data_IF_809378492914
#
_entry.id   IF_809378492914
#
_cell.length_a   1.000
_cell.length_b   1.000
_cell.length_c   1.000
_cell.angle_alpha   90.00
_cell.angle_beta   90.00
_cell.angle_gamma   90.00
#
_symmetry.space_group_name_H-M   'P 1'
#
loop_
_entity.id
_entity.type
_entity.pdbx_description
1 polymer ?
#
# COMPACT_ATOMS: atom_id res chain seq x y z
N UNK A 1 2.93 49.67 48.04
CA UNK A 1 4.00 48.70 47.97
C UNK A 1 2.93 46.79 47.24
N UNK A 2 1.57 47.33 47.74
CA UNK A 2 0.80 45.85 47.58
C UNK A 2 0.23 45.63 46.19
N UNK A 3 0.01 46.78 45.28
CA UNK A 3 -0.32 46.83 44.04
C UNK A 3 0.56 46.48 43.04
N UNK A 4 1.98 46.68 43.12
CA UNK A 4 2.94 46.11 42.31
C UNK A 4 3.18 44.75 42.43
N UNK A 5 3.29 44.10 43.79
CA UNK A 5 3.26 42.82 44.14
C UNK A 5 2.10 42.43 42.88
N UNK A 6 1.15 42.76 43.23
CA UNK A 6 0.01 41.83 42.21
C UNK A 6 -0.30 41.83 41.06
N UNK A 7 0.41 43.26 40.24
CA UNK A 7 0.59 43.18 38.89
C UNK A 7 1.28 42.47 38.19
N UNK A 8 2.36 42.02 39.37
CA UNK A 8 3.32 41.13 39.12
C UNK A 8 3.15 39.50 38.98
N UNK A 9 2.60 39.47 39.83
CA UNK A 9 1.54 37.63 40.17
C UNK A 9 0.88 37.46 39.11
N UNK A 10 -0.31 38.39 38.21
CA UNK A 10 -0.89 38.39 37.33
C UNK A 10 -0.42 38.09 36.04
N UNK A 11 0.86 38.87 35.63
CA UNK A 11 1.85 38.76 34.43
C UNK A 11 2.80 37.11 34.73
N UNK A 12 3.19 36.86 35.64
CA UNK A 12 3.16 35.63 36.08
C UNK A 12 2.65 34.20 35.82
N UNK A 13 1.39 34.59 36.47
CA UNK A 13 0.10 33.80 35.84
C UNK A 13 -0.19 33.80 34.05
N UNK A 14 0.36 35.17 33.73
CA UNK A 14 -0.29 34.90 31.96
C UNK A 14 0.47 34.20 31.39
N UNK A 15 1.91 34.54 31.96
CA UNK A 15 3.09 33.81 30.98
C UNK A 15 3.31 32.59 31.26
N UNK A 16 2.76 31.61 32.95
CA UNK A 16 2.85 30.48 32.30
C UNK A 16 1.50 29.44 31.94
N UNK A 17 0.67 30.18 32.05
CA UNK A 17 -0.45 30.28 30.83
C UNK A 17 -0.53 29.56 29.33
N UNK A 18 0.08 31.23 28.96
CA UNK A 18 0.75 31.11 27.69
C UNK A 18 2.01 30.03 27.06
N UNK A 19 2.95 30.07 28.25
CA UNK A 19 3.63 28.28 28.29
C UNK A 19 2.66 27.68 28.16
N UNK A 20 1.60 27.01 28.90
CA UNK A 20 1.55 26.01 28.71
C UNK A 20 0.73 25.69 27.39
N UNK A 21 -0.10 26.87 26.89
CA UNK A 21 -0.81 27.13 25.38
C UNK A 21 0.30 26.20 24.45
N UNK A 22 1.46 27.04 24.59
CA UNK A 22 2.43 27.01 23.35
C UNK A 22 3.13 25.72 23.56
N UNK A 23 3.10 24.79 24.88
CA UNK A 23 3.71 23.47 25.24
C UNK A 23 2.05 22.53 24.45
N UNK A 24 0.98 22.67 24.66
CA UNK A 24 0.02 21.69 24.17
C UNK A 24 0.05 21.91 22.32
N UNK A 25 0.01 23.34 21.74
CA UNK A 25 0.50 24.08 20.72
C UNK A 25 1.25 22.58 19.66
N UNK A 26 2.64 22.48 20.49
CA UNK A 26 4.16 22.11 20.82
C UNK A 26 3.41 20.11 20.42
N UNK A 27 2.80 20.22 21.06
CA UNK A 27 2.51 18.25 21.42
C UNK A 27 1.60 18.26 20.58
N UNK A 28 0.43 18.95 19.88
CA UNK A 28 -0.60 18.66 19.13
C UNK A 28 0.42 18.56 17.59
N UNK A 29 1.53 19.67 17.29
CA UNK A 29 1.68 19.51 16.16
C UNK A 29 2.76 18.61 16.01
N UNK A 30 3.60 18.14 17.12
CA UNK A 30 4.26 16.84 17.28
C UNK A 30 3.67 15.92 16.63
N UNK A 31 2.31 15.38 17.49
CA UNK A 31 1.24 14.53 17.41
C UNK A 31 0.75 14.17 15.37
N UNK A 32 0.87 15.67 15.31
CA UNK A 32 0.33 15.70 13.79
C UNK A 32 1.39 14.88 12.81
N UNK A 33 2.77 15.01 12.80
CA UNK A 33 3.76 14.77 12.07
C UNK A 33 4.07 13.31 12.37
N UNK A 34 4.14 12.66 13.37
CA UNK A 34 4.16 11.50 13.80
C UNK A 34 2.66 10.79 13.12
N UNK A 35 2.00 11.37 13.08
CA UNK A 35 0.38 10.37 12.42
C UNK A 35 0.76 10.52 10.67
N UNK A 36 0.84 11.59 10.95
CA UNK A 36 1.83 11.67 9.13
C UNK A 36 2.83 10.79 8.30
N UNK A 37 3.49 10.49 9.50
CA UNK A 37 4.72 9.69 9.37
C UNK A 37 4.12 8.17 9.18
N UNK A 38 3.05 7.34 10.09
CA UNK A 38 3.01 6.76 10.37
C UNK A 38 2.20 6.48 9.57
N UNK A 39 1.02 7.27 9.36
CA UNK A 39 0.04 6.67 7.91
C UNK A 39 0.36 7.15 7.05
N UNK A 40 0.92 8.26 6.18
CA UNK A 40 1.49 8.44 5.31
C UNK A 40 0.22 9.32 4.53
N UNK A 41 -0.85 10.18 5.76
CA UNK A 41 -1.86 10.47 5.61
C UNK A 41 -1.44 12.38 5.91
N UNK A 42 -1.39 13.11 4.89
CA UNK A 42 -0.90 14.65 5.27
C UNK A 42 -2.51 15.11 6.31
N UNK A 43 -2.82 15.54 7.79
CA UNK A 43 -3.13 15.81 8.52
C UNK A 43 -3.60 16.98 8.15
N UNK A 44 -3.47 17.66 6.98
CA UNK A 44 -3.40 19.45 6.62
C UNK A 44 -5.21 18.65 5.79
N UNK A 45 -5.11 17.74 5.07
CA UNK A 45 -6.02 17.23 4.28
C UNK A 45 -7.35 17.11 5.58
N UNK A 46 -7.35 17.09 6.79
CA UNK A 46 -8.31 16.20 7.54
C UNK A 46 -8.72 18.23 7.56
N UNK A 47 -7.93 19.05 7.90
CA UNK A 47 -8.51 20.47 7.59
C UNK A 47 -8.73 20.88 6.51
N UNK A 48 -8.85 20.30 5.64
CA UNK A 48 -8.69 20.68 4.35
C UNK A 48 -9.93 21.40 3.33
N UNK A 49 -11.23 21.84 4.48
CA UNK A 49 -12.37 22.44 3.68
C UNK A 49 -11.70 23.88 3.70
N UNK A 50 -10.59 24.75 4.46
CA UNK A 50 -10.21 25.74 4.45
C UNK A 50 -9.30 25.83 3.49
N UNK A 51 -8.21 25.42 2.95
CA UNK A 51 -7.50 25.39 2.20
C UNK A 51 -7.39 24.84 0.57
N UNK A 52 -8.47 25.57 0.26
CA UNK A 52 -8.53 24.63 -1.36
C UNK A 52 -7.64 25.65 -2.18
N UNK A 53 -6.41 25.23 -2.04
CA UNK A 53 -5.05 25.40 -2.73
C UNK A 53 -5.88 25.11 -4.67
N UNK A 54 -6.33 25.71 -5.18
CA UNK A 54 -6.72 25.57 -6.60
C UNK A 54 -5.85 25.00 -6.86
N UNK A 55 -5.82 23.58 -7.62
CA UNK A 55 -4.83 23.15 -7.89
C UNK A 55 -4.48 23.51 -9.78
N UNK A 56 -3.54 24.17 -10.23
CA UNK A 56 -3.36 24.39 -11.06
C UNK A 56 -2.78 23.21 -11.76
N UNK A 57 -3.84 23.09 -13.08
CA UNK A 57 -3.32 21.81 -14.42
C UNK A 57 -2.06 21.87 -14.44
N UNK A 58 -0.95 21.04 -14.34
CA UNK A 58 0.42 21.34 -14.83
C UNK A 58 0.54 20.56 -16.16
N UNK A 59 -0.33 21.02 -17.29
CA UNK A 59 0.08 19.67 -18.04
C UNK A 59 1.90 19.78 -18.90
N UNK A 60 2.35 18.75 -18.05
CA UNK A 60 3.87 18.75 -18.22
C UNK A 60 3.39 17.24 -19.01
N UNK A 61 4.01 17.47 -20.03
CA UNK A 61 4.46 15.99 -20.76
C UNK A 61 5.60 15.69 -20.39
N UNK A 62 5.76 14.63 -19.68
CA UNK A 62 6.97 13.50 -20.16
C UNK A 62 7.01 13.02 -21.16
N UNK A 63 8.32 12.89 -21.90
CA UNK A 63 8.47 11.71 -22.73
C UNK A 63 9.42 10.79 -21.90
N UNK A 64 8.23 9.75 -21.76
CA UNK A 64 8.55 8.43 -21.22
C UNK A 64 9.23 7.26 -22.06
N UNK A 65 10.07 7.65 -23.00
CA UNK A 65 10.44 6.37 -23.82
C UNK A 65 10.53 5.00 -23.35
N UNK A 66 9.70 4.31 -23.13
CA UNK A 66 10.19 3.07 -22.70
C UNK A 66 9.91 2.66 -21.44
N UNK A 67 9.23 3.77 -20.74
CA UNK A 67 8.63 2.85 -19.28
C UNK A 67 7.93 1.58 -19.34
N UNK A 68 8.83 0.95 -17.99
CA UNK A 68 8.35 -0.32 -17.64
C UNK A 68 7.46 -0.50 -16.24
N UNK A 69 7.83 0.21 -15.48
CA UNK A 69 7.20 0.46 -14.39
C UNK A 69 7.75 2.05 -13.27
N UNK A 70 6.28 2.16 -12.96
CA UNK A 70 6.15 3.63 -11.78
C UNK A 70 5.39 3.18 -10.73
N UNK A 71 6.04 3.91 -9.73
CA UNK A 71 5.72 4.31 -8.38
C UNK A 71 5.42 5.19 -7.45
N UNK A 72 4.81 5.64 -6.65
CA UNK A 72 4.81 6.84 -5.93
C UNK A 72 5.38 6.63 -4.27
N UNK A 73 5.74 7.59 -4.00
CA UNK A 73 6.31 7.38 -2.78
C UNK A 73 6.64 9.06 -2.21
N UNK A 74 5.20 9.15 -1.64
CA UNK A 74 4.58 10.52 -1.11
C UNK A 74 4.37 11.56 -1.95
N UNK A 75 5.29 12.51 -2.74
CA UNK A 75 5.07 13.63 -3.31
C UNK A 75 5.69 13.53 -4.55
N UNK A 76 6.47 12.17 -4.70
CA UNK A 76 7.56 12.21 -5.80
C UNK A 76 7.47 10.56 -6.31
N UNK A 77 7.28 10.90 -8.05
CA UNK A 77 7.22 9.99 -8.85
C UNK A 77 8.66 8.83 -9.37
N UNK A 78 8.18 7.76 -9.03
CA UNK A 78 9.98 6.87 -9.73
C UNK A 78 9.46 6.21 -11.06
N UNK A 79 10.13 6.39 -11.56
CA UNK A 79 10.05 5.55 -12.94
C UNK A 79 11.10 4.56 -13.33
N UNK A 80 11.28 3.53 -13.78
CA UNK A 80 11.84 2.28 -14.88
C UNK A 80 11.52 2.08 -15.67
N UNK A 81 12.51 2.66 -16.50
CA UNK A 81 12.71 2.05 -18.34
C UNK A 81 14.18 1.85 -18.78
N UNK A 82 14.60 1.75 -19.85
CA UNK A 82 15.89 1.66 -20.65
C UNK A 82 17.04 2.24 -20.03
N UNK A 83 17.00 3.58 -19.38
CA UNK A 83 17.62 4.56 -18.72
C UNK A 83 17.69 4.52 -17.22
N UNK A 84 16.76 2.96 -16.28
CA UNK A 84 17.25 2.38 -15.14
C UNK A 84 16.29 3.40 -14.89
N UNK A 85 16.34 3.81 -13.27
CA UNK A 85 15.90 4.29 -12.13
C UNK A 85 15.96 5.88 -11.99
N UNK A 86 15.08 6.47 -11.94
CA UNK A 86 14.52 7.70 -12.63
C UNK A 86 13.52 8.39 -11.13
N UNK A 87 13.86 9.59 -10.79
CA UNK A 87 12.78 10.70 -10.12
C UNK A 87 12.57 11.73 -10.83
N UNK A 88 11.07 11.81 -11.29
CA UNK A 88 10.45 11.97 -12.60
C UNK A 88 10.34 13.39 -11.73
N UNK A 89 9.58 13.86 -10.62
CA UNK A 89 9.27 15.37 -10.14
C UNK A 89 10.75 16.67 -10.43
N UNK A 90 12.06 15.51 -10.19
CA UNK A 90 13.42 16.59 -10.40
C UNK A 90 14.16 15.98 -11.36
N UNK A 91 13.72 15.40 -12.31
CA UNK A 91 14.60 14.83 -13.63
C UNK A 91 15.83 13.99 -13.11
N UNK A 92 15.41 13.56 -11.32
CA UNK A 92 16.76 13.23 -11.20
C UNK A 92 17.40 11.30 -11.79
N UNK A 93 18.47 11.26 -12.46
CA UNK A 93 19.04 9.91 -12.43
C UNK A 93 19.19 9.16 -11.29
N UNK A 94 18.66 8.16 -10.30
CA UNK A 94 19.16 7.27 -9.27
C UNK A 94 20.14 6.52 -9.78
N UNK A 95 21.14 6.21 -8.67
CA UNK A 95 22.36 5.46 -8.89
C UNK A 95 21.84 4.10 -8.35
N UNK A 96 21.45 3.21 -9.60
CA UNK A 96 20.99 1.86 -9.13
C UNK A 96 21.86 0.75 -10.07
N UNK A 97 22.17 0.28 -9.29
CA UNK A 97 23.18 -1.12 -10.13
C UNK A 97 22.13 -2.16 -10.88
N UNK A 98 21.43 -2.67 -10.38
CA UNK A 98 20.26 -3.88 -10.77
C UNK A 98 19.59 -3.65 -11.82
N UNK A 99 19.72 -4.38 -13.06
CA UNK A 99 18.93 -4.29 -14.43
C UNK A 99 17.43 -5.65 -14.06
N UNK A 100 16.80 -5.22 -14.48
CA UNK A 100 15.09 -6.02 -14.21
C UNK A 100 14.97 -6.29 -15.64
N UNK A 101 14.04 -6.92 -16.16
CA UNK A 101 13.68 -7.62 -17.44
C UNK A 101 12.65 -7.03 -17.51
N UNK A 102 11.52 -7.49 -16.32
CA UNK A 102 10.20 -7.57 -15.92
C UNK A 102 9.96 -6.62 -14.96
N UNK A 103 10.20 -5.56 -14.81
CA UNK A 103 9.99 -4.92 -13.52
C UNK A 103 8.94 -4.89 -12.50
N UNK A 104 8.66 -4.52 -11.74
CA UNK A 104 7.25 -4.43 -10.87
C UNK A 104 7.99 -3.71 -9.87
N UNK A 105 7.60 -2.35 -9.48
CA UNK A 105 7.43 -1.20 -8.11
C UNK A 105 6.11 -1.00 -7.67
N UNK A 106 6.13 -1.83 -6.10
CA UNK A 106 5.56 -1.25 -5.13
C UNK A 106 6.03 -0.09 -3.90
N UNK A 107 5.13 0.36 -3.59
CA UNK A 107 5.32 1.60 -2.04
C UNK A 107 5.11 1.36 -1.14
N UNK A 108 5.00 1.60 0.04
CA UNK A 108 4.56 1.92 1.09
C UNK A 108 5.06 2.98 1.50
N UNK A 109 4.55 3.64 2.56
CA UNK A 109 5.43 5.23 2.89
C UNK A 109 6.02 5.56 2.40
N UNK A 110 7.96 5.56 2.66
CA UNK A 110 8.81 5.81 2.37
C UNK A 110 9.24 4.91 1.89
N UNK A 111 9.15 3.91 1.34
CA UNK A 111 9.92 2.81 0.56
C UNK A 111 9.46 2.02 -0.60
N UNK A 112 10.40 1.84 -1.55
CA UNK A 112 9.96 1.75 -2.83
C UNK A 112 10.68 0.57 -3.11
N UNK A 113 9.61 -0.17 -3.24
CA UNK A 113 10.50 -2.14 -3.50
C UNK A 113 10.22 -2.34 -5.20
N UNK A 114 11.34 -2.67 -5.88
CA UNK A 114 11.48 -2.89 -7.18
C UNK A 114 12.41 -4.46 -7.09
N UNK A 115 11.49 -5.21 -8.17
CA UNK A 115 11.94 -6.49 -8.37
C UNK A 115 11.54 -6.77 -9.64
N UNK A 116 11.89 -7.79 -10.44
CA UNK A 116 12.15 -8.71 -11.43
C UNK A 116 11.46 -9.79 -11.54
N UNK A 117 9.98 -9.60 -11.88
CA UNK A 117 9.09 -10.97 -11.92
C UNK A 117 9.14 -11.84 -13.07
N UNK A 118 9.61 -13.18 -12.31
CA UNK A 118 10.27 -14.01 -13.22
C UNK A 118 11.14 -13.79 -13.07
N UNK A 119 12.27 -13.12 -12.75
CA UNK A 119 13.93 -13.37 -12.64
C UNK A 119 14.23 -12.82 -11.52
N UNK A 120 15.12 -12.70 -10.92
CA UNK A 120 15.76 -13.32 -9.85
C UNK A 120 16.58 -11.93 -8.95
N UNK A 121 16.22 -10.48 -9.23
CA UNK A 121 16.65 -9.36 -8.66
C UNK A 121 15.41 -8.66 -8.09
N UNK A 122 15.96 -7.91 -6.53
CA UNK A 122 15.01 -6.98 -5.81
C UNK A 122 15.65 -6.41 -5.36
N UNK A 123 15.35 -5.04 -5.76
CA UNK A 123 16.03 -3.74 -4.82
C UNK A 123 15.28 -3.34 -3.75
N UNK A 124 14.89 -2.67 -2.42
CA UNK A 124 14.85 -2.03 -1.68
C UNK A 124 15.32 -0.40 -1.24
N UNK A 125 14.57 0.59 -1.84
CA UNK A 125 14.76 1.83 -1.47
C UNK A 125 13.82 2.60 -0.12
N UNK A 126 14.50 3.39 0.41
CA UNK A 126 14.14 4.27 0.88
C UNK A 126 14.38 5.95 0.86
N UNK A 127 13.12 6.92 0.46
CA UNK A 127 13.72 7.93 -0.24
C UNK A 127 14.45 8.34 -1.05
N UNK A 128 14.21 7.03 -2.07
CA UNK A 128 15.73 7.62 -3.33
C UNK A 128 16.53 6.66 -2.93
N UNK A 129 16.99 6.52 -1.96
CA UNK A 129 17.99 5.86 -1.87
C UNK A 129 17.68 4.23 -1.65
N UNK A 130 18.97 3.42 -2.16
CA UNK A 130 18.94 1.76 -1.78
C UNK A 130 19.49 1.64 -0.80
N UNK A 131 18.54 0.75 0.14
CA UNK A 131 18.74 0.33 1.23
C UNK A 131 19.80 -1.37 1.31
N UNK A 132 19.15 -1.66 0.42
CA UNK A 132 19.64 -3.14 -0.16
C UNK A 132 19.65 -3.45 -1.67
N UNK A 133 20.48 -4.20 -2.24
CA UNK A 133 20.00 -5.58 -3.39
C UNK A 133 20.09 -6.71 -3.05
N UNK A 134 19.28 -7.55 -3.44
CA UNK A 134 19.23 -8.95 -3.59
C UNK A 134 19.20 -9.68 -4.76
N UNK A 135 19.95 -11.16 -4.84
CA UNK A 135 19.88 -11.82 -6.07
C UNK A 135 19.37 -13.08 -5.41
N UNK A 136 18.08 -13.64 -6.12
CA UNK A 136 17.61 -14.89 -5.24
C UNK A 136 18.49 -16.19 -6.34
N UNK A 137 18.42 -17.64 -5.60
CA UNK A 137 18.62 -18.67 -6.49
C UNK A 137 17.25 -19.09 -7.36
N UNK A 138 16.24 -18.63 -7.14
CA UNK A 138 14.94 -18.80 -7.84
C UNK A 138 14.51 -17.64 -8.42
N UNK A 139 13.44 -18.05 -9.74
CA UNK A 139 12.39 -16.67 -9.91
C UNK A 139 11.95 -15.93 -8.67
N UNK A 140 11.46 -14.96 -8.60
CA UNK A 140 10.81 -13.87 -8.08
C UNK A 140 9.32 -14.24 -8.80
N UNK A 141 8.25 -14.94 -8.00
CA UNK A 141 6.78 -14.67 -8.61
C UNK A 141 6.42 -13.49 -8.08
N UNK A 142 6.41 -13.08 -7.00
CA UNK A 142 5.99 -11.82 -6.16
C UNK A 142 6.55 -11.48 -5.09
N UNK A 143 6.57 -9.44 -4.93
CA UNK A 143 7.40 -9.52 -3.65
C UNK A 143 6.15 -8.60 -3.30
N UNK A 144 6.15 -8.09 -2.17
CA UNK A 144 5.24 -7.28 -1.50
C UNK A 144 6.50 -6.15 -0.35
N UNK A 145 5.97 -5.28 0.17
CA UNK A 145 6.83 -3.93 1.03
C UNK A 145 5.60 -3.57 2.21
N UNK A 146 5.53 -3.42 3.35
CA UNK A 146 4.81 -2.86 3.99
C UNK A 146 5.52 -1.70 4.75
N UNK A 147 5.14 -0.65 4.97
CA UNK A 147 5.13 0.54 5.88
C UNK A 147 6.55 0.44 6.90
N UNK A 148 6.72 -0.16 7.35
CA UNK A 148 7.91 -0.19 8.42
C UNK A 148 8.98 -1.09 7.38
N UNK A 149 9.08 -1.43 5.95
CA UNK A 149 10.00 -1.69 5.54
C UNK A 149 10.26 -3.21 5.19
N UNK A 150 9.27 -4.20 5.87
CA UNK A 150 9.17 -5.65 6.10
C UNK A 150 9.08 -5.82 4.32
N UNK A 151 9.37 -6.94 4.00
CA UNK A 151 9.19 -7.35 2.43
C UNK A 151 9.10 -9.33 2.24
N UNK A 152 7.99 -9.05 1.75
CA UNK A 152 7.76 -10.53 1.81
C UNK A 152 7.83 -10.88 0.20
N UNK A 153 7.89 -11.91 -0.01
CA UNK A 153 8.86 -12.42 -1.65
C UNK A 153 8.35 -13.78 -1.61
N UNK A 154 7.61 -14.34 -2.85
CA UNK A 154 7.21 -15.70 -3.22
C UNK A 154 8.29 -16.19 -4.14
N UNK A 155 8.58 -17.12 -4.02
CA UNK A 155 9.57 -17.89 -5.24
C UNK A 155 9.31 -19.35 -5.61
N UNK A 156 9.70 -19.61 -6.57
CA UNK A 156 9.84 -21.22 -6.82
C UNK A 156 11.06 -22.16 -6.14
N UNK A 157 10.51 -23.13 -5.42
CA UNK A 157 11.95 -23.38 -5.24
C UNK A 157 11.62 -25.50 -5.52
N UNK A 158 12.56 -25.45 -5.16
CA UNK A 158 12.37 -27.40 -5.80
C UNK A 158 12.06 -27.65 -4.46
N UNK A 159 11.09 -28.70 -4.67
CA UNK A 159 10.61 -29.69 -3.49
C UNK A 159 8.84 -28.75 -3.02
N UNK A 160 9.02 -27.70 -3.08
CA UNK A 160 7.87 -27.11 -3.13
C UNK A 160 7.26 -26.42 -4.66
N UNK A 161 5.74 -26.12 -4.69
CA UNK A 161 5.22 -25.37 -5.62
C UNK A 161 5.30 -23.73 -5.27
N UNK A 162 5.45 -23.47 -4.37
CA UNK A 162 5.86 -21.90 -4.06
C UNK A 162 6.60 -21.65 -2.33
N UNK A 163 7.47 -21.06 -2.19
CA UNK A 163 7.82 -20.35 -0.80
C UNK A 163 7.84 -18.63 -0.50
N UNK A 164 7.34 -18.78 0.39
CA UNK A 164 7.42 -17.19 0.85
C UNK A 164 8.63 -17.02 1.82
N UNK A 165 9.05 -16.20 2.03
CA UNK A 165 10.11 -15.62 2.65
C UNK A 165 10.03 -14.51 2.84
N UNK A 166 10.22 -13.95 4.33
CA UNK A 166 9.95 -12.71 5.19
C UNK A 166 11.43 -12.23 5.11
N UNK A 167 11.99 -10.79 5.08
CA UNK A 167 13.25 -10.07 5.33
C UNK A 167 12.68 -9.19 5.66
N UNK A 168 13.48 -8.69 6.52
CA UNK A 168 13.34 -6.96 7.19
C UNK A 168 14.28 -5.86 6.34
N UNK A 169 14.04 -4.82 7.02
CA UNK A 169 14.34 -3.81 6.25
C UNK A 169 15.69 -3.47 5.92
N UNK A 170 16.78 -4.43 6.38
CA UNK A 170 18.30 -4.30 6.13
C UNK A 170 18.47 -5.93 5.02
N UNK A 171 17.43 -6.30 4.85
CA UNK A 171 17.58 -7.41 3.76
C UNK A 171 17.69 -9.08 4.57
N UNK A 172 17.71 -8.74 6.18
CA UNK A 172 17.94 -9.90 6.67
C UNK A 172 16.50 -10.85 6.45
N UNK A 173 16.98 -12.19 6.83
CA UNK A 173 15.36 -13.13 6.50
C UNK A 173 15.02 -13.08 7.68
N UNK A 174 13.86 -13.22 8.04
CA UNK A 174 13.32 -13.36 9.17
C UNK A 174 12.41 -14.19 9.65
N UNK A 175 11.95 -15.06 8.38
CA UNK A 175 10.91 -15.88 8.44
C UNK A 175 11.44 -16.93 6.93
N UNK A 176 10.66 -17.63 6.93
CA UNK A 176 10.05 -18.92 5.41
C UNK A 176 9.39 -19.87 6.32
N UNK A 177 8.37 -20.06 4.76
CA UNK A 177 7.68 -21.42 4.66
C UNK A 177 7.41 -21.59 3.40
N UNK A 178 7.39 -22.52 3.21
CA UNK A 178 7.55 -23.67 2.08
C UNK A 178 6.12 -24.52 1.99
N UNK A 179 5.18 -24.25 0.87
CA UNK A 179 4.18 -24.91 0.47
C UNK A 179 4.23 -26.13 -0.56
N UNK A 180 4.11 -27.63 -0.30
CA UNK A 180 4.36 -28.42 -1.14
C UNK A 180 2.92 -28.85 -1.74
N UNK A 181 2.13 -28.47 -1.42
CA UNK A 181 0.46 -28.69 -1.86
C UNK A 181 -0.63 -27.81 -2.75
N UNK A 182 -0.11 -26.60 -1.80
CA UNK A 182 -0.89 -25.12 -2.93
C UNK A 182 -0.10 -24.23 -3.04
N UNK A 183 -0.04 -23.44 -4.12
CA UNK A 183 0.78 -22.21 -4.55
C UNK A 183 0.13 -21.11 -3.81
N UNK A 184 1.43 -20.60 -3.05
CA UNK A 184 1.02 -19.21 -2.42
C UNK A 184 0.94 -18.27 -2.84
N UNK A 185 -0.47 -17.36 -3.18
CA UNK A 185 -0.59 -16.40 -4.76
C UNK A 185 -0.19 -15.09 -4.06
N UNK A 186 -0.51 -14.80 -2.34
CA UNK A 186 -0.04 -13.34 -1.88
C UNK A 186 0.40 -13.53 -0.67
N UNK A 187 1.02 -12.72 -0.09
CA UNK A 187 1.87 -12.61 1.66
C UNK A 187 2.04 -11.35 1.57
N UNK A 188 1.50 -10.87 2.38
CA UNK A 188 1.93 -9.63 3.33
C UNK A 188 2.36 -9.62 5.12
N UNK A 189 2.88 -8.45 5.48
CA UNK A 189 3.41 -8.87 6.56
C UNK A 189 2.90 -7.44 7.29
N UNK A 190 2.17 -8.10 8.58
CA UNK A 190 1.66 -6.44 9.67
C UNK A 190 2.92 -5.05 9.78
N UNK A 191 2.87 -4.02 9.89
CA UNK A 191 3.89 -3.09 10.77
C UNK A 191 4.85 -3.34 11.34
N UNK A 192 3.91 -3.68 12.84
CA UNK A 192 5.04 -4.58 13.53
C UNK A 192 6.23 -5.61 13.12
N UNK A 193 5.59 -6.22 12.13
CA UNK A 193 6.59 -7.19 12.10
C UNK A 193 6.41 -8.93 12.53
N UNK A 194 4.88 -8.79 12.98
CA UNK A 194 4.57 -10.19 14.32
C UNK A 194 3.90 -10.98 13.06
N UNK A 195 3.01 -10.75 12.29
CA UNK A 195 2.00 -11.61 11.80
C UNK A 195 2.56 -11.70 9.64
N UNK A 196 2.43 -12.84 9.76
CA UNK A 196 2.82 -12.93 8.01
C UNK A 196 0.83 -13.29 7.70
N UNK A 197 0.32 -13.03 6.87
CA UNK A 197 -0.86 -13.27 6.26
C UNK A 197 -0.47 -14.38 4.68
N UNK A 198 -0.79 -15.19 4.09
CA UNK A 198 -0.73 -15.89 3.70
C UNK A 198 -2.22 -16.02 2.45
N UNK A 199 -2.18 -15.94 1.14
CA UNK A 199 -3.30 -16.66 0.11
C UNK A 199 -2.66 -17.57 -0.44
N UNK A 200 -3.36 -18.73 -0.22
CA UNK A 200 -3.01 -19.96 -0.56
C UNK A 200 -3.98 -20.94 -1.55
N UNK A 201 -3.92 -21.28 -2.94
CA UNK A 201 -4.48 -21.75 -3.69
C UNK A 201 -4.58 -23.33 -4.39
N UNK A 202 -5.27 -24.03 -3.80
CA UNK A 202 -4.96 -25.34 -4.63
C UNK A 202 -5.70 -25.64 -5.70
N UNK A 203 -5.49 -26.18 -7.24
CA UNK A 203 -6.15 -25.99 -8.03
C UNK A 203 -6.04 -27.95 -8.84
N UNK A 204 -7.40 -28.75 -8.12
CA UNK A 204 -7.63 -29.95 -8.67
C UNK A 204 -8.85 -30.21 -9.47
N UNK A 205 -9.20 -31.22 -10.04
CA UNK A 205 -10.42 -31.79 -11.09
C UNK A 205 -11.59 -31.59 -9.93
N UNK A 206 -11.56 -31.20 -9.04
CA UNK A 206 -13.09 -30.61 -8.30
C UNK A 206 -13.25 -29.18 -8.48
N UNK A 207 -11.93 -29.06 -8.69
CA UNK A 207 -12.43 -26.59 -8.47
C UNK A 207 -11.25 -26.44 -7.81
N UNK A 208 -10.88 -25.05 -7.58
CA UNK A 208 -10.52 -24.07 -6.91
C UNK A 208 -10.58 -24.44 -5.27
N UNK A 209 -9.52 -24.49 -5.00
CA UNK A 209 -9.39 -24.37 -2.74
C UNK A 209 -8.67 -23.41 -2.66
N UNK A 210 -9.36 -22.18 -2.09
CA UNK A 210 -8.37 -20.90 -1.61
C UNK A 210 -8.38 -21.16 -0.29
N UNK A 211 -7.34 -20.63 0.74
CA UNK A 211 -7.25 -20.44 1.97
C UNK A 211 -6.39 -19.04 2.17
N UNK A 212 -6.67 -18.42 3.20
CA UNK A 212 -6.36 -17.23 3.98
C UNK A 212 -6.08 -17.84 5.39
N UNK A 213 -4.57 -17.85 5.28
CA UNK A 213 -4.09 -17.94 6.81
C UNK A 213 -3.35 -16.93 7.81
N UNK A 214 -3.07 -16.69 8.81
CA UNK A 214 -1.91 -16.00 9.03
C UNK A 214 -1.39 -16.65 10.38
N UNK A 215 0.06 -16.85 10.30
CA UNK A 215 1.15 -17.02 10.86
C UNK A 215 1.94 -15.90 11.92
N UNK A 216 2.06 -16.43 13.14
CA UNK A 216 2.88 -15.36 14.27
C UNK A 216 4.22 -15.92 13.51
N UNK A 217 5.25 -14.90 13.41
CA UNK A 217 6.55 -15.02 13.01
C UNK A 217 7.47 -15.19 13.91
N UNK A 218 7.48 -15.61 15.46
CA UNK A 218 8.02 -16.29 16.29
C UNK A 218 7.27 -17.74 16.26
N UNK A 219 6.04 -18.26 15.86
CA UNK A 219 5.52 -19.71 16.19
C UNK A 219 5.54 -20.08 14.79
N UNK A 220 5.40 -21.28 14.69
CA UNK A 220 5.02 -22.14 13.61
C UNK A 220 3.61 -22.74 13.26
N UNK A 221 3.01 -22.12 14.08
CA UNK A 221 1.19 -22.78 14.36
C UNK A 221 0.19 -21.70 12.66
N UNK A 222 -0.06 -22.07 12.11
CA UNK A 222 -1.19 -21.85 11.08
C UNK A 222 -2.56 -21.15 11.50
N UNK A 223 -2.95 -20.91 11.65
CA UNK A 223 -4.36 -20.19 12.21
C UNK A 223 -4.93 -19.97 10.59
N UNK A 224 -5.89 -20.98 10.18
CA UNK A 224 -6.77 -20.68 9.06
C UNK A 224 -7.82 -19.68 9.14
N UNK A 225 -7.98 -18.12 9.00
CA UNK A 225 -9.16 -17.18 8.80
C UNK A 225 -9.61 -17.30 7.99
N UNK A 226 -9.57 -17.78 6.60
CA UNK A 226 -10.90 -17.83 5.86
C UNK A 226 -10.55 -18.86 4.59
N UNK A 227 -11.68 -19.39 3.99
CA UNK A 227 -11.97 -20.35 2.91
C UNK A 227 -12.45 -20.31 2.09
N UNK A 228 -12.18 -20.47 0.77
CA UNK A 228 -13.50 -20.32 -0.43
C UNK A 228 -13.01 -21.60 -1.53
N UNK A 229 -13.98 -21.75 -1.99
CA UNK A 229 -14.13 -23.28 -2.63
C UNK A 229 -14.44 -22.56 -4.42
N UNK A 230 -14.28 -21.12 -4.71
CA UNK A 230 -14.28 -20.08 -5.90
C UNK A 230 -13.31 -19.08 -5.88
N UNK A 231 -13.22 -18.33 -5.16
CA UNK A 231 -12.47 -17.53 -5.20
C UNK A 231 -10.82 -17.76 -5.04
N UNK A 232 -10.10 -17.25 -5.81
CA UNK A 232 -8.41 -16.91 -5.59
C UNK A 232 -8.40 -15.49 -5.07
N UNK A 233 -7.71 -15.10 -3.94
CA UNK A 233 -7.71 -14.40 -3.28
C UNK A 233 -6.05 -13.73 -3.72
N UNK A 234 -5.82 -12.62 -4.47
CA UNK A 234 -4.39 -12.42 -5.38
C UNK A 234 -3.70 -11.07 -4.33
N UNK A 235 -4.58 -10.36 -3.79
CA UNK A 235 -4.14 -9.13 -3.27
C UNK A 235 -4.47 -8.95 -1.33
N UNK A 236 -3.36 -8.20 -0.75
CA UNK A 236 -3.86 -7.84 0.33
C UNK A 236 -3.85 -6.37 0.76
N UNK A 237 -4.52 -5.88 1.44
CA UNK A 237 -4.35 -4.46 2.07
C UNK A 237 -4.67 -4.74 4.23
N UNK A 238 -3.70 -4.20 4.56
CA UNK A 238 -3.87 -4.02 6.29
C UNK A 238 -4.32 -2.60 6.85
N UNK A 239 -5.71 -2.40 6.31
CA UNK A 239 -6.42 -1.28 7.04
C UNK A 239 -5.69 -0.79 8.04
N UNK A 240 -5.81 0.41 8.61
CA UNK A 240 -5.22 0.68 10.03
C UNK A 240 -4.76 -0.06 11.11
N UNK A 241 -3.97 -1.57 10.59
CA UNK A 241 -3.93 -2.34 11.56
C UNK A 241 -4.87 -3.47 12.41
N UNK A 242 -5.95 -2.92 11.75
CA UNK A 242 -7.79 -4.13 12.24
C UNK A 242 -7.98 -4.65 11.75
N UNK A 243 -7.75 -4.67 10.00
CA UNK A 243 -8.51 -5.17 8.85
C UNK A 243 -7.76 -5.64 7.75
N UNK A 244 -7.81 -7.15 7.72
CA UNK A 244 -7.24 -7.55 6.75
C UNK A 244 -8.00 -7.30 5.66
N UNK A 245 -8.05 -6.88 4.81
CA UNK A 245 -8.92 -7.06 3.45
C UNK A 245 -8.41 -7.99 2.18
N UNK A 246 -8.75 -8.76 1.59
CA UNK A 246 -8.83 -9.86 1.10
C UNK A 246 -9.32 -9.45 -0.20
N UNK A 247 -8.38 -9.36 -1.63
CA UNK A 247 -8.97 -9.11 -2.96
C UNK A 247 -8.93 -10.38 -3.97
N UNK A 248 -10.30 -10.82 -4.32
CA UNK A 248 -10.17 -11.91 -4.81
C UNK A 248 -10.32 -11.48 -6.32
N UNK A 249 -10.67 -13.02 -7.23
CA UNK A 249 -11.14 -12.59 -8.62
C UNK A 249 -12.87 -12.39 -8.73
N UNK A 250 -13.65 -12.49 -7.57
CA UNK A 250 -15.24 -12.18 -7.58
C UNK A 250 -15.56 -11.53 -6.86
N UNK A 251 -14.63 -11.53 -5.66
CA UNK A 251 -15.37 -10.90 -4.36
C UNK A 251 -14.14 -10.35 -3.34
N UNK A 252 -14.54 -9.32 -2.45
CA UNK A 252 -13.50 -8.69 -1.78
C UNK A 252 -14.02 -8.89 -0.48
N UNK A 253 -13.27 -9.64 0.73
CA UNK A 253 -13.64 -9.44 2.23
C UNK A 253 -12.51 -8.99 2.87
N UNK A 254 -13.49 -8.45 3.63
CA UNK A 254 -13.05 -7.63 5.32
C UNK A 254 -12.72 -8.73 6.43
N UNK A 255 -11.81 -8.95 6.86
CA UNK A 255 -11.53 -9.85 7.92
C UNK A 255 -10.75 -9.04 9.16
N UNK A 256 -10.93 -9.40 10.53
CA UNK A 256 -10.06 -9.24 11.19
C UNK A 256 -8.98 -9.80 11.27
N UNK A 257 -7.86 -9.40 12.02
CA UNK A 257 -6.71 -10.21 12.08
C UNK A 257 -6.71 -11.06 12.51
N UNK A 258 -7.45 -11.56 13.46
CA UNK A 258 -7.93 -12.91 13.83
C UNK A 258 -8.97 -13.96 13.15
N UNK A 259 -9.32 -13.45 11.77
CA UNK A 259 -10.24 -14.16 11.28
C UNK A 259 -11.46 -14.03 10.87
N UNK A 260 -12.17 -13.07 11.77
CA UNK A 260 -13.64 -12.99 11.99
C UNK A 260 -13.88 -11.63 10.80
N UNK A 261 -15.29 -12.64 10.25
CA UNK A 261 -15.38 -11.67 8.54
C UNK A 261 -15.98 -10.81 8.97
N UNK A 262 -15.91 -9.47 8.71
CA UNK A 262 -16.32 -7.86 9.12
C UNK A 262 -17.66 -7.34 8.43
N UNK A 263 -16.77 -7.83 6.69
CA UNK A 263 -17.64 -7.76 5.55
C UNK A 263 -16.86 -8.11 4.45
N UNK A 264 -18.05 -8.23 3.39
CA UNK A 264 -17.83 -8.80 2.13
C UNK A 264 -18.45 -7.66 1.59
N UNK A 265 -17.91 -8.52 -0.01
CA UNK A 265 -18.16 -7.15 -1.60
C UNK A 265 -18.18 -7.78 -2.60
N UNK A 266 -19.14 -8.65 -3.20
CA UNK A 266 -19.57 -9.67 -4.13
C UNK A 266 -19.85 -9.09 -5.83
N UNK A 267 -18.71 -8.88 -6.36
CA UNK A 267 -18.90 -8.54 -7.82
C UNK A 267 -19.76 -8.63 -8.31
N UNK A 268 -20.66 -9.50 -8.52
CA UNK A 268 -21.62 -9.95 -9.30
C UNK A 268 -21.58 -10.40 -10.56
N UNK A 269 -20.69 -11.04 -10.38
CA UNK A 269 -19.52 -11.41 -11.34
C UNK A 269 -19.07 -10.22 -13.04
N UNK A 270 -18.93 -9.30 -12.18
CA UNK A 270 -18.45 -7.76 -12.74
C UNK A 270 -17.10 -8.30 -12.69
N UNK A 271 -16.16 -8.38 -13.86
CA UNK A 271 -15.00 -8.78 -13.65
C UNK A 271 -13.60 -7.78 -13.39
N UNK A 272 -13.01 -7.69 -12.36
CA UNK A 272 -12.09 -7.14 -11.90
C UNK A 272 -10.98 -7.00 -12.98
N UNK A 273 -10.24 -5.25 -13.18
CA UNK A 273 -9.69 -5.01 -14.16
C UNK A 273 -8.25 -4.54 -13.63
N UNK A 274 -8.43 -3.91 -12.64
CA UNK A 274 -7.40 -3.10 -12.12
C UNK A 274 -7.79 -2.70 -9.99
N UNK A 275 -6.34 -2.60 -9.16
CA UNK A 275 -7.10 -2.19 -7.85
C UNK A 275 -5.58 -1.38 -7.64
N UNK A 276 -5.62 -0.95 -6.34
CA UNK A 276 -4.84 -0.15 -5.49
C UNK A 276 -4.70 -0.50 -3.79
N UNK A 277 -4.14 -1.07 -3.39
CA UNK A 277 -4.07 -1.44 -1.40
C UNK A 277 -2.81 -0.28 -1.18
N UNK A 278 -2.65 0.68 -1.98
CA UNK A 278 -1.41 1.59 -1.26
C UNK A 278 -2.13 2.54 -0.17
N UNK A 279 -2.99 2.62 0.54
CA UNK A 279 -3.49 3.66 1.22
C UNK A 279 -3.69 2.19 2.92
N UNK A 280 -3.53 3.61 3.93
CA UNK A 280 -3.84 3.31 5.28
C UNK A 280 -5.38 2.48 5.71
N UNK A 281 -6.16 3.16 4.41
CA UNK A 281 -7.70 3.52 5.11
C UNK A 281 -8.79 3.17 4.33
N UNK A 282 -8.23 2.75 2.89
CA UNK A 282 -9.29 2.36 1.69
C UNK A 282 -8.45 1.51 1.11
N UNK A 283 -8.84 0.76 0.26
CA UNK A 283 -8.84 -0.24 -0.93
C UNK A 283 -9.59 0.54 -1.82
N UNK A 284 -8.88 0.60 -3.30
CA UNK A 284 -9.96 0.59 -4.46
C UNK A 284 -9.66 -0.11 -5.74
N UNK A 285 -10.32 -0.44 -6.56
CA UNK A 285 -10.66 -1.11 -7.41
C UNK A 285 -11.39 -0.37 -8.47
N UNK A 286 -11.22 -1.16 -9.83
CA UNK A 286 -12.15 -1.01 -11.08
C UNK A 286 -12.58 -2.47 -11.41
N UNK A 287 -14.19 -2.56 -11.63
CA UNK A 287 -14.82 -3.22 -12.27
C UNK A 287 -15.05 -3.18 -13.70
N UNK A 288 -15.37 -4.01 -14.29
CA UNK A 288 -15.91 -3.64 -16.43
C UNK A 288 -16.97 -4.18 -15.89
N UNK A 289 -17.94 -3.68 -16.71
CA UNK A 289 -18.99 -4.36 -17.68
C UNK A 289 -19.51 -3.51 -18.99
N UNK A 290 -20.05 -2.40 -19.69
CA UNK A 290 -20.13 -1.29 -20.59
C UNK A 290 -19.35 -0.71 -20.25
N UNK A 291 -18.98 0.12 -18.75
CA UNK A 291 -18.54 1.08 -18.64
C UNK A 291 -17.09 0.58 -17.24
N UNK A 292 -16.69 1.21 -16.53
CA UNK A 292 -15.86 1.27 -15.57
C UNK A 292 -16.27 1.24 -14.44
N UNK A 293 -16.12 1.02 -13.33
CA UNK A 293 -16.98 1.13 -11.85
C UNK A 293 -15.51 1.65 -11.21
N UNK A 294 -15.92 2.69 -10.50
CA UNK A 294 -14.83 2.62 -9.59
C UNK A 294 -15.16 2.34 -8.31
N UNK A 295 -14.71 1.34 -7.25
CA UNK A 295 -15.45 0.87 -6.09
C UNK A 295 -13.86 1.45 -5.10
N UNK A 296 -14.46 1.63 -4.07
CA UNK A 296 -13.75 2.29 -2.68
C UNK A 296 -14.67 1.71 -1.87
N UNK A 297 -13.44 0.63 -0.61
CA UNK A 297 -13.74 0.19 0.62
C UNK A 297 -12.92 0.84 1.31
N UNK A 298 -13.82 1.21 2.78
CA UNK A 298 -12.72 1.52 4.14
C UNK A 298 -12.95 0.41 5.06
N UNK A 299 -12.23 -0.05 6.07
CA UNK A 299 -11.79 -0.79 6.69
C UNK A 299 -13.69 -1.48 7.16
N UNK A 300 -14.20 -0.86 7.66
CA UNK A 300 -15.41 -0.75 8.03
C UNK A 300 -16.81 -1.73 7.24
N UNK A 301 -16.23 -1.55 5.73
CA UNK A 301 -16.94 -2.15 4.50
C UNK A 301 -17.67 -0.94 4.34
N UNK A 302 -17.82 0.43 4.25
CA UNK A 302 -18.33 1.06 3.49
C UNK A 302 -18.00 1.43 2.63
N UNK A 303 -18.79 1.18 1.27
CA UNK A 303 -18.50 0.96 -0.39
C UNK A 303 -19.01 2.44 -0.37
N UNK A 304 -17.95 3.02 -1.76
CA UNK A 304 -18.48 4.17 -2.31
C UNK A 304 -18.16 3.19 -4.15
N UNK A 305 -19.38 4.08 -4.54
CA UNK A 305 -19.34 3.46 -6.10
C UNK A 305 -19.37 4.34 -6.87
N UNK A 306 -18.90 4.16 -8.28
CA UNK A 306 -19.16 5.54 -9.15
C UNK A 306 -18.50 4.96 -10.49
N UNK A 307 -19.17 6.11 -11.66
CA UNK A 307 -18.24 5.76 -12.88
C UNK A 307 -17.51 6.98 -13.49
N UNK A 308 -16.56 6.92 -13.05
CA UNK A 308 -15.57 7.94 -13.71
C UNK A 308 -15.65 8.40 -15.18
N UNK A 309 -15.23 9.76 -15.21
CA UNK A 309 -15.51 10.58 -16.18
C UNK A 309 -14.11 9.93 -17.11
N UNK A 310 -13.34 9.24 -17.50
CA UNK A 310 -12.50 8.42 -18.08
C UNK A 310 -12.55 7.14 -18.80
N UNK A 311 -12.75 6.85 -19.32
CA UNK A 311 -13.25 5.62 -20.33
C UNK A 311 -11.70 4.64 -20.40
N UNK A 312 -12.25 3.78 -20.52
CA UNK A 312 -10.97 2.38 -20.50
C UNK A 312 -9.78 2.71 -19.45
N UNK A 313 -10.12 2.67 -18.14
CA UNK A 313 -9.42 2.68 -17.29
C UNK A 313 -8.40 1.45 -17.70
N UNK A 314 -7.00 2.02 -17.15
CA UNK A 314 -5.86 0.89 -17.29
C UNK A 314 -5.21 0.60 -15.75
N UNK A 315 -5.21 2.16 -15.11
CA UNK A 315 -4.84 1.37 -13.64
C UNK A 315 -5.69 2.60 -12.70
N UNK A 316 -5.62 2.24 -11.22
CA UNK A 316 -6.09 3.34 -10.49
C UNK A 316 -4.71 3.20 -9.23
N UNK A 317 -4.44 4.03 -8.67
CA UNK A 317 -3.82 4.12 -7.79
C UNK A 317 -4.31 4.88 -6.11
N UNK A 318 -3.90 4.78 -5.37
CA UNK A 318 -4.22 5.05 -3.89
C UNK A 318 -3.76 5.61 -2.85
N UNK A 319 -3.37 7.33 -2.70
CA UNK A 319 -2.89 7.75 -1.29
C UNK A 319 -3.66 8.07 -0.84
N UNK A 320 -3.91 8.22 0.70
CA UNK A 320 -4.91 8.99 1.78
C UNK A 320 -5.84 8.18 1.14
N UNK A 321 -6.72 9.38 1.03
CA UNK A 321 -7.96 9.89 0.33
C UNK A 321 -8.11 9.92 -0.95
N UNK A 322 -7.32 10.14 -1.46
CA UNK A 322 -6.71 10.30 -3.06
C UNK A 322 -6.99 9.56 -4.51
N UNK A 323 -7.46 9.23 -5.35
CA UNK A 323 -7.20 8.18 -5.82
C UNK A 323 -6.64 8.89 -7.19
N UNK A 324 -5.98 8.25 -8.21
CA UNK A 324 -5.47 8.45 -9.80
C UNK A 324 -5.77 7.49 -10.32
N UNK A 325 -6.82 7.59 -11.16
CA UNK A 325 -7.36 6.99 -12.15
C UNK A 325 -6.68 7.16 -13.45
N UNK A 326 -6.14 6.43 -13.92
CA UNK A 326 -6.00 6.66 -15.42
C UNK A 326 -5.58 5.31 -16.25
N UNK A 327 -5.69 6.09 -18.10
CA UNK A 327 -5.80 5.12 -19.21
C UNK A 327 -4.54 5.68 -19.99
N UNK A 328 -4.33 5.13 -21.15
CA UNK A 328 -3.20 5.38 -21.83
C UNK A 328 -3.00 6.91 -22.05
N UNK A 329 -3.75 7.62 -21.88
CA UNK A 329 -4.15 8.91 -22.86
C UNK A 329 -4.39 9.98 -21.62
N UNK A 330 -5.02 9.35 -20.60
CA UNK A 330 -5.15 10.58 -19.73
C UNK A 330 -5.45 10.42 -18.25
N UNK A 331 -5.27 11.14 -17.32
CA UNK A 331 -5.51 10.91 -15.68
C UNK A 331 -6.45 11.70 -15.12
N UNK A 332 -7.40 11.36 -14.39
CA UNK A 332 -7.46 12.49 -13.58
C UNK A 332 -7.75 11.76 -11.83
N UNK A 333 -8.12 12.94 -11.13
CA UNK A 333 -8.08 12.69 -9.99
C UNK A 333 -9.06 12.56 -9.15
N UNK A 334 -9.66 11.44 -8.17
CA UNK A 334 -10.48 11.71 -7.14
C UNK A 334 -10.84 11.41 -5.98
N UNK A 335 -11.64 11.67 -5.18
CA UNK A 335 -11.07 11.72 -3.51
C UNK A 335 -11.76 9.41 -3.61
N UNK A 336 -11.51 9.66 -2.09
CA UNK A 336 -11.88 8.29 -1.62
C UNK A 336 -13.57 7.88 -1.56
N UNK A 337 -14.16 9.09 -1.26
CA UNK A 337 -15.75 9.53 -1.71
C UNK A 337 -16.20 9.52 -3.06
N UNK A 338 -15.57 9.29 -3.87
CA UNK A 338 -15.72 9.08 -5.46
C UNK A 338 -16.14 10.77 -6.39
N UNK A 339 -15.94 11.82 -5.99
CA UNK A 339 -15.69 13.28 -6.07
C UNK A 339 -14.87 13.52 -6.44
N UNK A 340 -14.56 13.80 -7.99
CA UNK A 340 -12.92 14.35 -9.28
C UNK A 340 -12.97 15.68 -8.39
N UNK A 341 -11.96 15.39 -8.49
CA UNK A 341 -11.00 16.87 -7.81
C UNK A 341 -10.63 17.56 -8.39
#
# INVERSE_FOLDING_TARGET
MADVQKKTSEQKTKIKRLAVILLIVVFVFAGIVLYDQIYNTPMYDWFGGALKKDFQRTDSTYQTENLQAYGFVGNKIYTYGSEGLSELTHKTKLKHDSKYSSPVMETAGSYLLIYDNGGLNLSLLKNGKTLFSKSFGQPITKAHINRSGYISVITKELGYKSVCTVYDKKGEEIYYIGSGDSYIVECDVTDNGKNLFLSTSNFSLEGIKSKISAYELDKEEEQVLFESDSTIFTNFAILEQTTLVAIGDDLTVGLSLQGKEKWRYDYNKLPLKTYSTNSATHVAFILKDTYDHLVTIDKDGKIKECRPDINEIKNVDISGNRLLVSNAREAALYSTSCAQI
#
